data_IF_201112919815
#
_entry.id   IF_201112919815
#
_cell.length_a   1.000
_cell.length_b   1.000
_cell.length_c   1.000
_cell.angle_alpha   90.00
_cell.angle_beta   90.00
_cell.angle_gamma   90.00
#
_symmetry.space_group_name_H-M   'P 1'
#
loop_
_entity.id
_entity.type
_entity.pdbx_description
1 polymer ?
#
# COMPACT_ATOMS: atom_id res chain seq x y z
N UNK A 1 -12.94 -8.45 11.35
CA UNK A 1 -12.41 -9.04 9.69
C UNK A 1 -13.24 -8.87 9.05
N UNK A 2 -12.89 -8.45 7.57
CA UNK A 2 -13.74 -8.44 6.23
C UNK A 2 -12.92 -8.74 5.04
N UNK A 3 -13.57 -9.64 4.25
CA UNK A 3 -12.76 -10.00 2.44
C UNK A 3 -13.35 -9.46 1.94
N UNK A 4 -12.88 -8.57 1.02
CA UNK A 4 -13.79 -8.12 -0.17
C UNK A 4 -13.14 -8.50 -1.60
N UNK A 5 -13.83 -9.50 -2.72
CA UNK A 5 -13.82 -10.53 -3.59
C UNK A 5 -14.91 -10.19 -4.52
N UNK A 6 -14.76 -10.45 -6.03
CA UNK A 6 -15.62 -11.32 -6.56
C UNK A 6 -15.40 -12.80 -7.15
N UNK A 7 -14.41 -12.86 -6.56
CA UNK A 7 -13.97 -14.62 -6.12
C UNK A 7 -14.95 -15.45 -5.33
N UNK A 8 -15.60 -16.65 -5.73
CA UNK A 8 -16.07 -17.19 -4.57
C UNK A 8 -15.28 -17.79 -3.76
N UNK A 9 -13.88 -18.46 -4.72
CA UNK A 9 -12.95 -19.52 -3.73
C UNK A 9 -12.37 -18.75 -2.60
N UNK A 10 -11.85 -17.31 -3.25
CA UNK A 10 -11.38 -16.27 -2.26
C UNK A 10 -12.41 -15.85 -0.90
N UNK A 11 -13.37 -15.72 -0.94
CA UNK A 11 -14.20 -15.49 -0.10
C UNK A 11 -14.68 -16.87 0.63
N UNK A 12 -14.82 -17.95 0.38
CA UNK A 12 -14.63 -19.32 0.83
C UNK A 12 -13.07 -19.27 1.97
N UNK A 13 -12.35 -19.50 0.90
CA UNK A 13 -11.08 -19.49 2.13
C UNK A 13 -10.91 -18.43 3.13
N UNK A 14 -11.37 -17.01 2.97
CA UNK A 14 -11.52 -16.16 4.12
C UNK A 14 -12.40 -16.80 4.84
N UNK A 15 -13.39 -16.60 4.53
CA UNK A 15 -14.70 -17.42 5.45
C UNK A 15 -14.10 -18.38 6.55
N UNK A 16 -13.92 -19.31 6.13
CA UNK A 16 -13.34 -21.03 6.96
C UNK A 16 -11.79 -19.85 7.84
N UNK A 17 -11.61 -18.75 7.70
CA UNK A 17 -10.52 -18.14 8.64
C UNK A 17 -11.29 -17.15 9.67
N UNK A 18 -12.32 -17.53 9.36
CA UNK A 18 -13.23 -16.41 9.99
C UNK A 18 -13.79 -15.05 9.74
N UNK A 19 -12.85 -14.68 8.64
CA UNK A 19 -13.34 -12.88 7.86
C UNK A 19 -14.90 -13.06 7.38
N UNK A 20 -15.40 -12.23 7.61
CA UNK A 20 -16.94 -11.71 7.11
C UNK A 20 -16.87 -11.46 5.55
N UNK A 21 -17.66 -12.11 5.05
CA UNK A 21 -17.32 -11.94 3.13
C UNK A 21 -18.11 -10.64 2.90
N UNK A 22 -17.55 -9.57 1.89
CA UNK A 22 -18.18 -8.33 0.93
C UNK A 22 -18.08 -9.12 -0.50
N UNK A 23 -19.14 -9.46 -1.04
CA UNK A 23 -19.40 -9.74 -1.97
C UNK A 23 -18.91 -8.15 -2.97
N UNK A 24 -17.59 -8.36 -3.60
CA UNK A 24 -17.53 -6.82 -4.38
C UNK A 24 -18.25 -7.59 -5.85
N UNK A 25 -19.06 -6.01 -6.29
CA UNK A 25 -19.30 -5.86 -7.91
C UNK A 25 -18.65 -6.24 -9.03
N UNK A 26 -18.64 -6.75 -9.93
CA UNK A 26 -17.92 -6.93 -11.21
C UNK A 26 -17.42 -6.05 -11.69
N UNK A 27 -17.87 -5.08 -11.88
CA UNK A 27 -17.23 -3.56 -11.74
C UNK A 27 -16.26 -2.39 -11.17
N UNK A 28 -16.23 -3.36 -10.04
CA UNK A 28 -15.06 -3.06 -8.96
C UNK A 28 -13.89 -4.01 -9.02
N UNK A 29 -14.25 -4.71 -9.60
CA UNK A 29 -12.70 -5.69 -9.92
C UNK A 29 -12.43 -5.83 -11.00
N UNK A 30 -12.62 -4.94 -12.06
CA UNK A 30 -12.17 -4.94 -13.23
C UNK A 30 -10.47 -4.18 -13.01
N UNK A 31 -9.93 -4.74 -14.33
CA UNK A 31 -8.49 -4.66 -14.26
C UNK A 31 -8.64 -2.98 -14.49
N UNK A 32 -9.11 -2.08 -14.54
CA UNK A 32 -9.11 -0.84 -14.26
C UNK A 32 -9.69 -0.17 -12.99
N UNK A 33 -10.10 -0.70 -12.17
CA UNK A 33 -10.70 -0.74 -11.21
C UNK A 33 -10.03 0.06 -10.33
N UNK A 34 -10.25 1.40 -9.36
CA UNK A 34 -9.09 1.83 -8.14
C UNK A 34 -9.33 1.43 -7.35
N UNK A 35 -8.50 0.94 -5.71
CA UNK A 35 -8.20 0.41 -5.12
C UNK A 35 -9.11 1.04 -4.03
N UNK A 36 -9.03 2.50 -4.03
CA UNK A 36 -10.53 3.70 -3.94
C UNK A 36 -11.71 3.60 -3.73
N UNK A 37 -11.73 2.69 -4.78
CA UNK A 37 -13.63 2.41 -4.55
C UNK A 37 -14.15 0.66 -4.44
N UNK A 38 -12.93 0.04 -4.17
CA UNK A 38 -13.46 -1.40 -3.76
C UNK A 38 -13.18 -1.05 -1.78
N UNK A 39 -12.63 0.05 -1.73
CA UNK A 39 -12.20 0.21 -0.16
C UNK A 39 -13.76 1.08 0.02
N UNK A 40 -14.11 2.03 -0.70
CA UNK A 40 -15.54 3.10 -0.53
C UNK A 40 -16.66 1.90 -0.22
N UNK A 41 -16.66 0.80 -1.41
CA UNK A 41 -17.61 0.13 -1.24
C UNK A 41 -17.52 -0.96 -0.02
N UNK A 42 -16.33 -1.55 0.34
CA UNK A 42 -16.27 -2.14 1.97
C UNK A 42 -16.42 -1.61 2.88
N UNK A 43 -16.29 -0.24 2.89
CA UNK A 43 -16.66 0.78 4.16
C UNK A 43 -18.08 0.97 4.18
N UNK A 44 -19.25 0.51 3.39
CA UNK A 44 -20.27 0.74 3.20
C UNK A 44 -21.24 -0.57 3.16
N UNK A 45 -20.52 -1.29 3.00
CA UNK A 45 -20.70 -3.03 3.78
C UNK A 45 -20.83 -2.64 5.22
N UNK A 46 -19.60 -2.50 5.90
CA UNK A 46 -19.04 -2.52 6.87
C UNK A 46 -20.24 -1.67 7.67
N UNK A 47 -20.84 -0.61 7.13
CA UNK A 47 -21.71 0.77 7.70
C UNK A 47 -22.97 -0.02 7.57
N UNK A 48 -23.38 -1.04 6.73
CA UNK A 48 -24.85 -1.74 6.65
C UNK A 48 -24.62 -2.84 8.17
N UNK A 49 -23.45 -3.05 8.36
CA UNK A 49 -23.36 -4.29 9.52
C UNK A 49 -23.26 -3.28 10.74
N UNK A 50 -23.34 -1.89 11.07
CA UNK A 50 -23.22 -1.37 12.16
C UNK A 50 -21.66 -0.83 12.99
N UNK A 51 -20.72 -1.28 12.03
CA UNK A 51 -19.42 -0.95 11.64
C UNK A 51 -18.81 0.28 11.15
N UNK A 52 -18.70 1.02 11.96
CA UNK A 52 -17.79 2.53 10.98
C UNK A 52 -16.76 2.67 12.29
N UNK A 53 -15.48 2.13 11.44
CA UNK A 53 -14.28 2.49 12.01
C UNK A 53 -13.43 3.94 11.62
N UNK A 54 -12.73 4.64 12.74
CA UNK A 54 -12.12 5.58 12.53
C UNK A 54 -10.32 5.24 12.06
N UNK A 55 -9.92 4.39 12.35
CA UNK A 55 -8.97 3.87 11.43
C UNK A 55 -9.15 2.52 10.74
N UNK A 56 -9.15 2.83 9.41
CA UNK A 56 -9.12 1.03 8.85
C UNK A 56 -7.56 0.57 8.45
N UNK A 57 -7.13 -0.64 8.84
CA UNK A 57 -6.15 -1.06 7.81
C UNK A 57 -6.51 -1.79 6.77
N UNK A 58 -6.04 -2.00 5.44
CA UNK A 58 -6.13 -2.71 4.11
C UNK A 58 -4.99 -3.34 4.19
N UNK A 59 -5.30 -4.82 3.71
CA UNK A 59 -4.17 -5.82 3.56
C UNK A 59 -4.37 -5.81 2.25
N UNK A 60 -3.43 -6.09 1.17
CA UNK A 60 -3.45 -6.57 0.10
C UNK A 60 -3.27 -8.20 -0.15
N UNK A 61 -3.89 -8.56 -0.85
CA UNK A 61 -3.98 -10.06 -0.39
C UNK A 61 -3.20 -10.99 -1.61
N UNK A 62 -2.81 -10.17 -2.19
CA UNK A 62 -1.90 -10.57 -3.34
C UNK A 62 -0.07 -10.20 -2.62
N UNK A 63 0.37 -9.93 -0.81
CA UNK A 63 1.23 -9.45 -0.78
C UNK A 63 1.22 -10.59 0.72
N UNK A 64 1.89 -11.75 0.96
CA UNK A 64 1.99 -12.16 1.66
C UNK A 64 3.24 -11.88 2.85
N UNK A 65 4.25 -10.81 2.55
CA UNK A 65 5.24 -10.38 3.65
C UNK A 65 4.41 -9.39 4.34
N UNK A 66 3.36 -9.84 5.56
CA UNK A 66 3.15 -8.68 6.55
C UNK A 66 3.43 -9.37 8.15
N UNK A 67 4.15 -8.39 8.53
CA UNK A 67 4.58 -8.63 10.19
C UNK A 67 3.57 -8.27 10.94
N UNK A 68 3.03 -8.61 12.54
CA UNK A 68 2.00 -8.03 13.32
C UNK A 68 2.67 -6.84 13.90
N UNK A 69 3.86 -6.61 14.13
CA UNK A 69 4.42 -5.48 14.77
C UNK A 69 4.38 -4.66 13.91
N UNK A 70 4.16 -4.81 12.03
CA UNK A 70 4.04 -3.48 11.43
C UNK A 70 2.94 -2.83 11.27
N UNK A 71 2.08 -3.55 11.76
CA UNK A 71 0.46 -3.44 11.74
C UNK A 71 0.30 -2.66 13.22
N UNK A 72 0.79 -3.08 13.87
CA UNK A 72 0.36 -2.44 15.37
C UNK A 72 1.38 -1.22 15.19
N UNK A 73 2.63 -1.08 14.92
CA UNK A 73 3.27 0.43 14.90
C UNK A 73 2.73 0.96 13.98
N UNK A 74 2.28 0.85 12.97
CA UNK A 74 1.51 1.78 12.07
C UNK A 74 -0.07 1.91 12.82
N UNK A 75 -0.86 1.34 13.22
CA UNK A 75 -1.93 2.07 13.90
C UNK A 75 -1.38 2.68 15.63
N UNK A 76 -0.33 2.57 16.07
CA UNK A 76 0.20 3.17 17.14
C UNK A 76 0.49 4.52 16.92
N UNK A 77 1.00 4.49 15.42
CA UNK A 77 1.43 6.12 15.09
C UNK A 77 0.67 6.86 14.70
N UNK A 78 -0.76 6.39 14.33
CA UNK A 78 -2.03 7.19 13.89
C UNK A 78 -2.61 7.25 15.44
N UNK A 79 -3.00 6.84 16.49
CA UNK A 79 -3.13 6.74 17.52
C UNK A 79 -2.34 8.14 18.40
N UNK A 80 -1.20 8.24 18.10
CA UNK A 80 -0.15 8.91 18.46
C UNK A 80 -0.08 10.71 18.20
N UNK A 81 -0.55 10.74 16.89
CA UNK A 81 -0.64 11.82 16.09
C UNK A 81 -1.78 11.89 15.42
N UNK A 82 -2.96 12.13 15.68
CA UNK A 82 -3.90 12.57 15.05
C UNK A 82 -4.21 13.36 13.78
N UNK A 83 -2.88 14.14 13.98
CA UNK A 83 -2.87 15.02 12.02
C UNK A 83 -2.38 13.85 11.33
N UNK A 84 -1.83 12.68 11.78
CA UNK A 84 -1.54 11.82 10.28
C UNK A 84 -2.40 11.41 9.87
N UNK A 85 -2.52 11.20 8.30
CA UNK A 85 -3.87 10.54 7.51
C UNK A 85 -3.74 9.54 7.25
N UNK A 86 -2.23 8.52 6.87
CA UNK A 86 -2.03 7.64 6.73
C UNK A 86 -0.65 7.20 7.50
N UNK A 87 -0.49 5.60 7.89
CA UNK A 87 1.03 5.10 8.04
C UNK A 87 1.16 3.58 7.35
N UNK A 88 2.12 3.66 6.40
CA UNK A 88 2.33 2.67 5.37
C UNK A 88 3.80 2.00 5.40
N UNK A 89 4.06 0.99 4.97
CA UNK A 89 4.96 0.20 4.62
C UNK A 89 5.66 0.96 3.55
N UNK A 90 7.77 1.23 3.90
CA UNK A 90 8.16 1.58 2.72
C UNK A 90 9.58 0.61 2.77
N UNK A 91 10.02 0.60 1.86
CA UNK A 91 11.26 0.04 0.94
C UNK A 91 12.38 1.57 0.91
N UNK A 92 13.42 1.57 1.50
CA UNK A 92 14.93 2.14 1.47
C UNK A 92 15.59 1.66 0.02
N UNK A 93 15.02 2.87 -0.62
CA UNK A 93 15.16 2.40 -2.61
C UNK A 93 16.50 3.29 -2.95
N UNK A 94 17.43 3.14 -2.82
CA UNK A 94 18.79 4.35 -3.31
C UNK A 94 19.11 3.68 -4.77
N UNK A 95 19.20 2.37 -5.31
CA UNK A 95 19.79 2.43 -6.64
C UNK A 95 19.25 2.87 -7.85
N UNK A 96 17.35 2.56 -7.67
CA UNK A 96 16.94 3.23 -8.59
C UNK A 96 16.33 4.56 -8.28
N UNK A 97 16.95 5.34 -7.45
CA UNK A 97 16.82 6.77 -6.89
C UNK A 97 15.74 7.66 -8.33
N UNK A 98 14.90 8.08 -7.80
CA UNK A 98 14.02 9.04 -8.92
C UNK A 98 15.07 10.30 -9.91
N UNK A 99 15.82 10.43 -9.50
CA UNK A 99 16.61 11.82 -9.88
C UNK A 99 18.00 10.50 -10.53
N UNK A 100 18.10 9.52 -11.03
CA UNK A 100 18.44 9.23 -11.68
C UNK A 100 17.63 8.38 -12.96
N UNK A 101 16.36 8.24 -12.60
CA UNK A 101 15.50 7.69 -13.56
C UNK A 101 15.68 8.57 -15.24
N UNK A 102 15.43 8.45 -16.26
CA UNK A 102 14.90 9.00 -17.24
C UNK A 102 13.52 8.68 -17.75
N UNK A 103 13.05 9.63 -18.67
CA UNK A 103 11.82 9.18 -19.44
C UNK A 103 12.43 9.14 -20.63
N UNK A 104 11.37 8.56 -21.83
CA UNK A 104 11.52 8.82 -23.52
C UNK A 104 11.42 9.96 -24.10
N UNK A 105 11.77 10.73 -24.89
CA UNK A 105 10.72 12.04 -25.33
C UNK A 105 10.69 11.41 -26.70
N UNK A 106 9.47 12.18 -27.39
CA UNK A 106 8.77 11.45 -28.37
C UNK A 106 9.73 11.22 -29.90
N UNK A 107 11.08 12.13 -29.81
CA UNK A 107 12.07 12.26 -30.63
C UNK A 107 13.30 10.81 -30.05
N UNK A 108 12.49 9.74 -29.36
CA UNK A 108 13.29 8.65 -29.17
C UNK A 108 14.68 8.56 -27.92
N UNK A 109 14.92 10.31 -27.99
CA UNK A 109 16.21 10.49 -26.67
C UNK A 109 16.09 10.64 -25.29
N UNK A 110 16.89 10.19 -24.37
CA UNK A 110 16.32 10.73 -22.90
C UNK A 110 16.30 12.15 -22.40
N UNK A 111 15.50 12.15 -21.60
CA UNK A 111 15.22 12.89 -20.73
C UNK A 111 15.04 13.18 -18.96
N UNK A 112 15.11 14.03 -18.23
CA UNK A 112 15.16 13.96 -16.77
C UNK A 112 13.18 13.87 -16.65
N UNK A 113 13.22 13.22 -15.37
CA UNK A 113 11.63 13.91 -15.34
C UNK A 113 11.43 14.48 -14.66
N UNK A 114 12.62 15.22 -13.50
CA UNK A 114 12.63 16.39 -12.71
C UNK A 114 13.00 17.68 -13.32
N UNK A 115 12.59 19.09 -13.32
CA UNK A 115 13.34 20.21 -13.69
C UNK A 115 14.00 20.44 -12.49
N UNK A 116 15.34 20.23 -12.13
CA UNK A 116 16.72 20.75 -11.11
C UNK A 116 16.96 21.96 -11.13
N UNK A 117 16.19 22.65 -11.83
CA UNK A 117 16.50 24.38 -12.08
C UNK A 117 17.68 24.81 -11.72
N UNK A 118 18.82 24.15 -12.71
CA UNK A 118 20.06 24.46 -12.32
C UNK A 118 20.71 24.29 -11.54
N UNK A 119 20.42 23.15 -10.53
CA UNK A 119 21.05 22.39 -9.57
C UNK A 119 22.37 21.13 -10.00
N UNK A 120 23.28 21.56 -9.70
CA UNK A 120 24.19 20.27 -10.21
C UNK A 120 23.55 19.12 -8.86
N UNK A 121 23.34 17.78 -9.34
CA UNK A 121 22.94 16.71 -8.95
C UNK A 121 23.68 15.71 -8.92
N UNK A 122 24.38 14.84 -7.58
CA UNK A 122 25.38 14.42 -8.04
C UNK A 122 25.45 12.80 -8.19
N UNK A 123 26.53 11.88 -8.84
CA UNK A 123 26.03 11.13 -9.17
C UNK A 123 26.35 10.23 -8.52
N UNK A 124 27.07 10.86 -7.40
CA UNK A 124 27.00 9.40 -6.12
C UNK A 124 25.72 8.97 -5.49
N UNK A 125 25.17 8.07 -5.14
CA UNK A 125 24.06 7.46 -4.56
C UNK A 125 23.97 8.33 -3.51
N UNK A 126 25.19 7.83 -2.58
CA UNK A 126 25.44 8.14 -1.02
C UNK A 126 25.14 10.14 -1.18
N UNK A 127 25.47 10.58 -1.70
CA UNK A 127 25.27 12.16 -1.63
C UNK A 127 23.71 12.69 -2.09
N UNK A 128 22.78 11.46 -2.52
CA UNK A 128 21.20 11.48 -2.91
C UNK A 128 20.25 11.87 -1.65
N UNK A 129 19.38 12.31 -1.26
CA UNK A 129 18.36 12.29 -0.22
C UNK A 129 17.86 10.57 -0.05
N UNK A 130 17.59 10.37 0.83
CA UNK A 130 16.78 9.09 0.99
C UNK A 130 15.88 9.02 0.24
N UNK A 131 15.48 7.87 -0.60
CA UNK A 131 14.04 7.76 -1.59
C UNK A 131 13.48 6.16 -0.84
N UNK A 132 12.30 6.50 -0.70
CA UNK A 132 11.63 5.29 -0.16
C UNK A 132 10.53 4.99 -1.53
N UNK A 133 10.17 3.67 -1.35
CA UNK A 133 9.29 3.35 -2.48
C UNK A 133 8.30 2.68 -1.27
N UNK A 134 7.11 3.15 -1.85
CA UNK A 134 5.57 2.91 -0.75
C UNK A 134 5.00 1.32 -1.11
N UNK A 135 5.35 0.38 -0.75
CA UNK A 135 4.90 -0.70 -0.56
C UNK A 135 3.41 -1.40 -0.19
N UNK A 136 3.38 -2.45 -0.89
CA UNK A 136 1.61 -2.72 -1.18
C UNK A 136 1.01 -3.99 -0.17
N UNK A 137 2.14 -4.07 0.95
CA UNK A 137 1.49 -5.29 1.97
C UNK A 137 0.26 -4.71 2.85
N UNK A 138 0.11 -3.53 3.28
CA UNK A 138 -0.62 -3.06 3.69
C UNK A 138 -1.31 -1.44 3.79
N UNK A 139 -2.01 -0.94 4.08
CA UNK A 139 -2.31 -0.22 3.99
C UNK A 139 -2.82 1.14 5.73
N UNK A 140 -2.28 1.37 6.53
CA UNK A 140 -2.89 1.80 7.80
C UNK A 140 -4.01 3.47 7.17
N UNK A 141 -4.83 3.56 7.59
CA UNK A 141 -5.56 4.81 7.23
C UNK A 141 -6.78 5.61 8.11
N UNK A 142 -6.08 6.88 9.06
CA UNK A 142 -7.17 7.18 9.71
C UNK A 142 -7.86 8.42 8.38
N UNK A 143 -9.27 7.61 8.15
CA UNK A 143 -10.34 8.04 7.66
C UNK A 143 -10.65 9.13 7.52
N UNK A 144 -10.81 10.33 8.67
CA UNK A 144 -11.10 11.36 8.63
C UNK A 144 -10.12 12.48 8.18
N UNK A 145 -8.94 11.92 7.96
CA UNK A 145 -7.93 13.00 7.60
C UNK A 145 -7.42 12.27 6.05
N UNK A 146 -7.82 11.07 6.06
CA UNK A 146 -7.78 10.07 4.54
C UNK A 146 -8.92 10.92 3.29
N UNK A 147 -9.32 9.48 3.28
CA UNK A 147 -10.06 9.01 2.80
C UNK A 147 -11.57 10.15 2.39
N UNK A 148 -12.02 10.61 3.56
CA UNK A 148 -13.18 11.51 4.22
C UNK A 148 -12.84 12.70 4.26
N UNK A 149 -11.21 13.33 3.89
CA UNK A 149 -10.22 14.49 3.57
C UNK A 149 -11.32 15.19 2.46
N UNK A 150 -11.23 16.74 3.06
CA UNK A 150 -11.17 17.36 1.64
C UNK A 150 -10.46 17.81 1.10
N UNK A 151 -9.48 17.38 1.51
CA UNK A 151 -7.47 18.37 1.43
C UNK A 151 -7.29 17.53 0.15
N UNK A 152 -6.56 17.58 -1.00
CA UNK A 152 -6.10 16.89 -2.13
C UNK A 152 -4.73 16.11 -1.46
N UNK A 153 -4.86 14.62 -1.01
CA UNK A 153 -3.73 13.47 -1.09
C UNK A 153 -2.67 13.79 -1.79
N UNK A 154 -1.56 13.00 -2.11
CA UNK A 154 -0.11 12.35 -2.58
C UNK A 154 -0.51 12.25 -3.70
N UNK A 155 -0.50 12.09 -4.88
CA UNK A 155 -0.54 11.38 -6.17
C UNK A 155 0.28 10.31 -5.93
N UNK A 156 0.08 9.36 -6.75
CA UNK A 156 -0.79 8.75 -6.92
C UNK A 156 -2.04 8.21 -6.20
N UNK A 157 -1.79 7.82 -4.74
CA UNK A 157 -3.04 7.18 -3.91
C UNK A 157 -3.39 8.62 -3.10
N UNK A 158 -3.87 9.38 -3.63
CA UNK A 158 -4.99 10.76 -2.87
C UNK A 158 -5.39 10.29 -1.57
N UNK A 159 -6.55 8.93 -1.60
CA UNK A 159 -6.79 8.85 -0.77
C UNK A 159 -6.17 8.45 0.10
N UNK A 160 -4.89 8.22 0.25
CA UNK A 160 -4.46 7.90 1.53
C UNK A 160 -4.32 9.47 2.54
N UNK A 161 -4.42 10.62 1.79
CA UNK A 161 -4.07 11.68 2.40
C UNK A 161 -2.95 12.68 2.07
N UNK A 162 -2.42 13.62 2.52
CA UNK A 162 -0.94 14.14 2.20
C UNK A 162 -0.11 14.26 3.68
N UNK A 163 -0.46 13.79 5.22
CA UNK A 163 0.53 13.92 5.79
C UNK A 163 0.36 12.23 5.97
N UNK A 164 1.34 11.06 5.56
CA UNK A 164 1.63 10.24 5.44
C UNK A 164 3.20 9.47 6.23
N UNK A 165 2.96 8.95 7.07
CA UNK A 165 3.98 8.26 8.05
C UNK A 165 4.62 6.68 7.31
N UNK A 166 5.82 6.58 7.25
CA UNK A 166 6.63 5.48 7.05
C UNK A 166 6.71 4.86 8.09
N UNK A 167 6.47 3.13 7.66
CA UNK A 167 7.18 1.85 8.44
C UNK A 167 8.15 1.59 7.77
N UNK A 168 9.27 1.60 7.84
CA UNK A 168 10.47 1.22 6.91
C UNK A 168 10.78 -0.33 6.94
N UNK A 169 10.28 -1.24 6.14
CA UNK A 169 10.33 -2.66 6.28
C UNK A 169 11.90 -3.36 5.59
N UNK A 170 12.36 -4.33 5.59
CA UNK A 170 13.12 -5.13 5.26
C UNK A 170 12.94 -6.06 3.87
N UNK A 171 11.96 -6.28 3.33
CA UNK A 171 11.45 -6.82 1.79
C UNK A 171 9.95 -6.58 1.91
N UNK A 172 10.00 -6.45 0.82
CA UNK A 172 7.91 -6.75 0.32
C UNK A 172 8.09 -6.84 -1.47
N UNK A 173 7.30 -7.63 -1.68
CA UNK A 173 6.68 -8.02 -2.79
C UNK A 173 5.53 -8.35 -3.19
N UNK A 174 4.83 -8.26 -4.21
CA UNK A 174 3.42 -8.53 -4.45
C UNK A 174 3.58 -9.92 -5.13
N UNK A 175 2.96 -10.86 -5.11
CA UNK A 175 2.72 -12.62 -5.58
C UNK A 175 1.72 -12.02 -7.11
N UNK A 176 3.08 -12.48 -8.32
CA UNK A 176 2.62 -12.49 -9.50
C UNK A 176 2.52 -13.48 -10.21
N UNK A 177 3.29 -14.52 -9.90
CA UNK A 177 3.59 -15.49 -10.51
C UNK A 177 4.00 -16.68 -9.32
N UNK A 178 4.42 -17.81 -9.71
CA UNK A 178 5.25 -19.38 -8.88
C UNK A 178 5.64 -19.45 -7.98
N UNK A 179 6.64 -18.28 -8.99
CA UNK A 179 8.65 -17.93 -7.95
C UNK A 179 8.24 -17.00 -6.77
N UNK A 180 7.02 -16.12 -7.04
CA UNK A 180 6.80 -15.00 -5.77
C UNK A 180 6.06 -15.74 -4.62
N UNK A 181 5.20 -17.01 -5.04
CA UNK A 181 4.65 -17.82 -4.22
C UNK A 181 6.08 -18.33 -3.42
N UNK A 182 6.79 -19.33 -4.22
CA UNK A 182 7.66 -19.78 -3.22
C UNK A 182 8.86 -18.86 -2.69
N UNK A 183 8.89 -17.57 -3.12
CA UNK A 183 9.69 -16.60 -3.07
C UNK A 183 8.97 -16.26 -1.24
N UNK A 184 7.78 -16.19 -1.07
CA UNK A 184 6.64 -16.11 0.16
C UNK A 184 6.96 -17.04 1.57
N UNK A 185 6.81 -18.56 0.02
CA UNK A 185 6.96 -19.58 1.43
C UNK A 185 8.17 -19.69 2.39
N UNK A 186 9.15 -19.00 1.57
CA UNK A 186 11.00 -19.15 2.11
C UNK A 186 10.62 -17.87 2.90
N UNK A 187 10.53 -16.97 2.78
CA UNK A 187 10.33 -15.64 3.75
C UNK A 187 9.38 -16.19 4.88
N UNK A 188 8.58 -16.63 4.82
CA UNK A 188 7.82 -17.22 5.88
C UNK A 188 7.92 -18.13 7.35
N UNK A 189 8.89 -19.23 6.49
CA UNK A 189 9.49 -19.71 7.07
C UNK A 189 10.59 -19.39 7.68
N UNK A 190 11.59 -18.61 6.66
CA UNK A 190 13.09 -17.73 7.68
C UNK A 190 12.05 -16.93 9.03
N UNK A 191 10.74 -16.44 9.00
CA UNK A 191 10.40 -15.57 10.02
C UNK A 191 9.71 -16.47 11.22
N UNK A 192 9.93 -17.54 11.19
CA UNK A 192 9.34 -18.89 11.81
C UNK A 192 7.75 -18.42 11.62
N UNK A 193 6.49 -18.34 10.74
CA UNK A 193 5.60 -17.93 10.30
C UNK A 193 5.15 -19.37 10.28
N UNK A 194 4.22 -19.81 10.42
CA UNK A 194 3.46 -21.27 10.19
C UNK A 194 1.94 -21.14 9.50
N UNK A 195 1.67 -21.82 8.47
CA UNK A 195 0.68 -21.16 7.63
C UNK A 195 -0.20 -22.56 7.42
#
# INVERSE_FOLDING_TARGET
FYVSSDDEKILKAASDCGYKKIVRPVELAAPTSQHVDAIRHALGVMKQDGVEPDILVVLLANSGIVKTEWIEESITQLLKDEALSASVPVLLEMDNHPYRSKRLREDGCLDTWFDFRGKNISTNRQDLPMNFVLCHNFWTLNLKNSLYSSTEGQQPWTFMGSNIKPIVVEESFDVHDEDDIRRTEKWLLEEGIKY
#
